data_IF_167050181125
#
_entry.id   IF_167050181125
#
_cell.length_a   1.000
_cell.length_b   1.000
_cell.length_c   1.000
_cell.angle_alpha   90.00
_cell.angle_beta   90.00
_cell.angle_gamma   90.00
#
_symmetry.space_group_name_H-M   'P 1'
#
loop_
_entity.id
_entity.type
_entity.pdbx_description
1 polymer ?
#
# COMPACT_ATOMS: atom_id res chain seq x y z
N UNK A 1 -3.83 -15.47 8.92
CA UNK A 1 -3.04 -15.28 8.59
C UNK A 1 -3.04 -14.81 6.98
N UNK A 2 -2.98 -13.39 6.79
CA UNK A 2 -3.23 -12.99 4.97
C UNK A 2 -2.35 -13.56 3.85
N UNK A 3 -3.25 -14.26 3.03
CA UNK A 3 -2.33 -15.15 2.12
C UNK A 3 -1.74 -14.54 1.07
N UNK A 4 -0.65 -13.70 0.50
CA UNK A 4 -0.07 -12.77 -0.94
C UNK A 4 -0.18 -13.67 -1.87
N UNK A 5 -0.35 -15.45 -1.38
CA UNK A 5 0.33 -16.22 -2.58
C UNK A 5 -0.81 -16.81 -2.97
N UNK A 6 -2.15 -16.40 -2.70
CA UNK A 6 -3.50 -16.77 -3.27
C UNK A 6 -3.96 -15.94 -4.50
N UNK A 7 -5.03 -16.60 -5.45
CA UNK A 7 -5.08 -16.08 -6.79
C UNK A 7 -6.22 -14.83 -6.52
N UNK A 8 -6.80 -14.52 -4.73
CA UNK A 8 -7.86 -13.50 -4.93
C UNK A 8 -6.90 -12.07 -4.71
N UNK A 9 -5.28 -12.41 -3.82
CA UNK A 9 -4.74 -11.30 -3.86
C UNK A 9 -4.22 -10.94 -5.21
N UNK A 10 -3.70 -12.26 -5.92
CA UNK A 10 -2.86 -11.48 -7.25
C UNK A 10 -4.12 -10.65 -8.26
N UNK A 11 -5.21 -11.23 -8.40
CA UNK A 11 -6.34 -9.90 -8.90
C UNK A 11 -6.72 -9.14 -8.71
N UNK A 12 -6.21 -8.75 -6.85
CA UNK A 12 -7.13 -7.30 -6.18
C UNK A 12 -5.49 -6.80 -6.46
N UNK A 13 -4.39 -7.39 -5.93
CA UNK A 13 -3.09 -6.05 -6.25
C UNK A 13 -2.92 -6.32 -8.30
N UNK A 14 -3.08 -6.59 -9.33
CA UNK A 14 -3.46 -5.95 -10.27
C UNK A 14 -4.21 -5.36 -10.17
N UNK A 15 -5.53 -5.42 -10.16
CA UNK A 15 -6.51 -4.31 -9.85
C UNK A 15 -6.05 -2.61 -9.64
N UNK A 16 -5.44 -2.90 -8.42
CA UNK A 16 -5.00 -1.75 -7.78
C UNK A 16 -3.82 -1.45 -8.52
N UNK A 17 -2.91 -1.95 -9.10
CA UNK A 17 -1.72 -1.30 -10.42
C UNK A 17 -2.39 -0.69 -10.94
N UNK A 18 -3.29 -1.03 -11.94
CA UNK A 18 -3.75 -0.48 -13.09
C UNK A 18 -4.72 0.73 -12.71
N UNK A 19 -5.39 0.60 -11.16
CA UNK A 19 -6.22 1.59 -10.64
C UNK A 19 -5.23 3.05 -10.97
N UNK A 20 -3.74 2.67 -10.16
CA UNK A 20 -2.36 3.60 -10.39
C UNK A 20 -2.30 3.95 -11.24
N UNK A 21 -2.19 3.48 -12.69
CA UNK A 21 -1.76 3.10 -13.62
C UNK A 21 0.00 2.91 -13.70
N UNK A 22 0.43 2.17 -13.21
CA UNK A 22 1.34 1.48 -12.49
C UNK A 22 2.40 2.35 -12.23
N UNK A 23 2.09 3.34 -11.42
CA UNK A 23 3.02 4.73 -11.03
C UNK A 23 2.98 4.45 -9.51
N UNK A 24 3.64 4.50 -9.10
CA UNK A 24 4.10 4.67 -7.56
C UNK A 24 4.03 5.79 -7.14
N UNK A 25 2.57 5.73 -5.95
CA UNK A 25 1.56 6.97 -5.99
C UNK A 25 2.75 8.04 -4.86
N UNK A 26 3.60 7.10 -4.26
CA UNK A 26 4.55 8.49 -3.12
C UNK A 26 5.36 9.23 -4.15
N UNK A 27 5.97 8.51 -5.25
CA UNK A 27 6.79 9.36 -6.10
C UNK A 27 6.16 10.44 -6.69
N UNK A 28 4.54 10.05 -7.32
CA UNK A 28 3.79 10.84 -8.43
C UNK A 28 3.54 12.16 -7.30
N UNK A 29 3.72 12.25 -5.88
CA UNK A 29 3.06 12.80 -5.30
C UNK A 29 3.96 14.51 -5.62
N UNK A 30 5.38 14.20 -5.53
CA UNK A 30 6.45 14.97 -5.78
C UNK A 30 6.79 15.09 -7.37
N UNK A 31 6.02 14.78 -8.52
CA UNK A 31 5.44 14.79 -9.90
C UNK A 31 6.70 14.22 -10.65
N UNK A 32 7.48 12.70 -10.12
CA UNK A 32 7.84 11.79 -10.75
C UNK A 32 7.23 10.75 -11.00
N UNK A 33 7.56 10.41 -12.00
CA UNK A 33 6.96 8.75 -12.35
C UNK A 33 7.66 7.63 -12.68
N UNK A 34 7.92 7.70 -11.39
CA UNK A 34 8.36 5.87 -10.86
C UNK A 34 7.33 4.74 -11.13
N UNK A 35 8.11 3.58 -11.75
CA UNK A 35 6.95 2.64 -12.08
C UNK A 35 6.74 1.87 -10.09
N UNK A 36 5.63 1.08 -10.29
CA UNK A 36 5.06 0.83 -9.21
C UNK A 36 5.35 -0.80 -9.42
N UNK A 37 5.69 -1.33 -8.36
CA UNK A 37 6.24 -3.05 -8.51
C UNK A 37 5.07 -3.74 -7.38
N UNK A 38 5.36 -3.03 -6.68
CA UNK A 38 4.15 -3.51 -5.18
C UNK A 38 2.92 -2.74 -4.88
N UNK A 39 2.37 -3.14 -4.36
CA UNK A 39 0.61 -3.09 -4.05
C UNK A 39 1.08 -2.92 -1.78
N UNK A 40 0.71 -2.03 -0.79
CA UNK A 40 1.12 -1.64 0.19
C UNK A 40 -0.16 -1.58 0.71
N UNK A 41 -0.19 -2.32 1.97
CA UNK A 41 -1.26 -2.16 2.96
C UNK A 41 -0.99 -0.77 4.08
N UNK A 42 -1.80 0.53 3.63
CA UNK A 42 -1.49 1.72 4.50
C UNK A 42 -1.71 1.57 5.93
N UNK A 43 -2.54 0.68 6.39
CA UNK A 43 -2.99 -0.20 7.45
C UNK A 43 -2.72 -1.77 7.78
N UNK A 44 -1.74 -1.54 8.13
CA UNK A 44 -0.75 -3.14 8.52
C UNK A 44 -2.15 -4.14 8.63
N UNK A 45 -2.30 -5.44 7.49
CA UNK A 45 -3.21 -6.50 7.83
C UNK A 45 -3.04 -6.86 9.17
N UNK A 46 -1.96 -7.03 9.71
CA UNK A 46 -1.53 -7.98 10.97
C UNK A 46 -2.18 -7.45 11.86
N UNK A 47 -2.61 -5.59 12.36
CA UNK A 47 -3.39 -5.08 13.23
C UNK A 47 -4.60 -4.29 12.69
N UNK A 48 -4.71 -4.48 11.43
CA UNK A 48 -6.83 -4.35 10.54
C UNK A 48 -6.56 -5.22 9.78
N UNK A 49 -7.02 -6.26 9.78
CA UNK A 49 -7.00 -7.73 9.14
C UNK A 49 -8.55 -7.16 8.17
N UNK A 50 -9.27 -6.47 8.78
CA UNK A 50 -10.81 -6.00 8.52
C UNK A 50 -10.59 -4.76 7.08
N UNK A 51 -9.56 -4.39 7.13
CA UNK A 51 -8.87 -3.30 6.01
C UNK A 51 -8.58 -4.07 4.81
N UNK A 52 -8.10 -5.51 5.04
CA UNK A 52 -7.12 -6.13 3.78
C UNK A 52 -7.50 -6.34 2.43
N UNK A 53 -8.90 -5.77 2.45
CA UNK A 53 -9.66 -6.41 0.94
C UNK A 53 -10.04 -4.66 0.22
N UNK A 54 -9.48 -3.47 1.26
CA UNK A 54 -10.46 -2.13 1.06
C UNK A 54 -10.10 -1.41 -0.26
N UNK A 55 -9.90 -0.92 -1.16
CA UNK A 55 -9.41 -0.37 -2.35
C UNK A 55 -8.68 0.82 -1.99
N UNK A 56 -9.37 1.41 -0.63
CA UNK A 56 -8.91 3.03 0.18
C UNK A 56 -7.65 2.55 0.65
N UNK A 57 -7.52 1.13 1.03
CA UNK A 57 -6.27 0.73 2.13
C UNK A 57 -5.06 0.45 1.40
N UNK A 58 -5.35 0.43 0.17
CA UNK A 58 -4.40 -0.51 -0.94
C UNK A 58 -3.76 1.00 -1.61
N UNK A 59 -2.76 0.52 -2.19
CA UNK A 59 -1.31 1.48 -2.83
C UNK A 59 -0.66 1.64 -3.08
N UNK A 60 -0.31 1.83 -4.74
CA UNK A 60 1.02 0.94 -5.86
C UNK A 60 2.46 1.95 -5.52
N UNK A 61 3.06 1.58 -5.11
CA UNK A 61 4.55 1.79 -4.56
C UNK A 61 5.77 0.98 -5.64
N UNK A 62 6.96 1.70 -5.69
CA UNK A 62 7.73 1.62 -5.89
C UNK A 62 8.24 0.49 -5.05
N UNK A 63 9.40 -0.32 -5.28
CA UNK A 63 10.18 -1.64 -3.90
C UNK A 63 10.62 -0.68 -3.16
N UNK A 64 11.52 0.72 -3.28
CA UNK A 64 12.43 1.97 -2.26
C UNK A 64 11.33 2.02 -1.54
N UNK A 65 9.93 2.85 -2.38
CA UNK A 65 8.91 3.34 -1.54
C UNK A 65 8.43 2.66 -0.55
N UNK A 66 7.84 1.66 -1.29
CA UNK A 66 7.40 0.64 -0.37
C UNK A 66 8.20 0.10 1.26
N UNK A 67 9.34 0.18 0.81
CA UNK A 67 10.45 -0.12 1.86
C UNK A 67 11.02 1.12 2.77
N UNK A 68 10.88 1.82 2.74
CA UNK A 68 10.74 3.33 3.09
C UNK A 68 9.34 3.45 3.85
N UNK A 69 8.23 2.93 3.91
CA UNK A 69 7.04 2.95 4.91
C UNK A 69 7.04 1.83 5.95
N UNK A 70 8.09 1.12 6.07
CA UNK A 70 8.68 0.33 7.60
C UNK A 70 9.92 0.26 7.84
N UNK A 71 9.86 0.69 9.14
CA UNK A 71 11.54 0.47 9.86
C UNK A 71 11.87 -0.93 9.56
N UNK A 72 12.94 -1.10 9.12
CA UNK A 72 13.37 -2.75 8.83
C UNK A 72 13.95 -3.73 9.77
N UNK A 73 13.95 -3.01 10.99
CA UNK A 73 14.57 -3.65 11.66
C UNK A 73 13.42 -4.43 12.97
N UNK A 74 12.37 -3.48 13.06
CA UNK A 74 11.13 -3.90 13.77
C UNK A 74 9.95 -4.24 13.18
N UNK A 75 10.02 -3.73 11.98
CA UNK A 75 8.65 -4.07 10.66
C UNK A 75 7.79 -2.96 11.44
N UNK A 76 7.50 -1.95 12.02
CA UNK A 76 6.44 -0.79 12.88
C UNK A 76 6.97 0.12 11.47
N UNK A 77 5.88 0.95 11.54
CA UNK A 77 5.59 2.33 10.36
C UNK A 77 6.64 3.17 10.49
N UNK A 78 7.15 3.63 9.68
CA UNK A 78 7.77 5.09 9.26
C UNK A 78 6.80 6.08 9.76
N UNK A 79 7.88 7.22 10.04
CA UNK A 79 6.77 8.25 9.74
C UNK A 79 6.25 8.58 8.49
N UNK A 80 6.87 8.46 7.28
CA UNK A 80 6.05 8.19 6.21
C UNK A 80 5.10 7.42 5.66
N UNK A 81 5.17 5.97 6.79
CA UNK A 81 3.61 5.13 6.63
C UNK A 81 3.11 5.49 7.39
N UNK A 82 2.96 6.28 8.53
CA UNK A 82 1.97 7.18 9.34
C UNK A 82 1.34 8.26 8.76
N UNK A 83 2.05 8.57 7.78
CA UNK A 83 1.99 9.87 6.84
C UNK A 83 0.90 8.89 6.14
N UNK A 84 0.68 8.29 5.57
CA UNK A 84 -0.31 7.53 4.20
C UNK A 84 -1.80 7.38 5.33
N UNK A 85 -1.41 6.65 6.76
CA UNK A 85 -2.49 5.97 7.46
C UNK A 85 -3.33 8.02 7.58
N UNK A 86 -2.84 8.90 7.98
CA UNK A 86 -3.55 10.41 7.75
C UNK A 86 -3.89 10.44 6.09
N UNK A 87 -3.65 10.13 5.63
CA UNK A 87 -4.03 10.89 4.02
C UNK A 87 -5.01 9.69 3.75
N UNK A 88 -5.55 8.98 3.98
CA UNK A 88 -6.51 7.75 3.74
C UNK A 88 -7.50 7.54 4.86
N UNK A 89 -8.87 7.88 5.01
CA UNK A 89 -9.80 7.72 6.01
C UNK A 89 -10.51 6.44 5.26
N UNK A 90 -10.79 5.60 6.64
CA UNK A 90 -12.05 4.72 6.09
C UNK A 90 -13.32 5.09 5.59
N UNK A 91 -13.57 4.77 4.56
CA UNK A 91 -15.22 5.45 4.43
C UNK A 91 -15.87 5.74 5.59
N UNK A 92 -16.35 6.86 5.95
CA UNK A 92 -17.27 6.94 6.97
C UNK A 92 -19.01 6.04 6.59
N UNK A 93 -18.93 5.05 7.21
CA UNK A 93 -20.00 3.99 6.95
C UNK A 93 -21.43 5.02 6.80
#
# INVERSE_FOLDING_TARGET
MFRYDNKRWKKKREKILKRDGYLCRESKRYGKRVEATTVHHIYPVEAYPEYAWCDWNLISLSQPMHNAMHDRSTGALTALGREWMRRVSPPIA
#
